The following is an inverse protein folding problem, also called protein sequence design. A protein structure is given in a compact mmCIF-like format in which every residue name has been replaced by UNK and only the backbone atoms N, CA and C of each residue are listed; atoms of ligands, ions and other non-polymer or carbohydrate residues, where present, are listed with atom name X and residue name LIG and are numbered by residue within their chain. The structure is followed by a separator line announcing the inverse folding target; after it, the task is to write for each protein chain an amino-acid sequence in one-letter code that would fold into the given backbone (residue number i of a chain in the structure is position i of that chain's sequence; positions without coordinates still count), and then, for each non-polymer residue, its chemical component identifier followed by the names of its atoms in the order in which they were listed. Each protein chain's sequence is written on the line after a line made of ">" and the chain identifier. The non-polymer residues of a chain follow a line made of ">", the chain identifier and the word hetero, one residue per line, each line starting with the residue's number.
data_IF_889755953152
#
_entry.id   IF_889755953152
#
_cell.length_a   1.000
_cell.length_b   1.000
_cell.length_c   1.000
_cell.angle_alpha   90.00
_cell.angle_beta   90.00
_cell.angle_gamma   90.00
#
_symmetry.space_group_name_H-M   'P 1'
#
loop_
_entity.id
_entity.type
_entity.pdbx_description
1 polymer ?
#
# COMPACT_ATOMS: atom_id res chain seq x y z
N UNK A 1 25.64 7.66 -3.84
CA UNK A 1 24.02 7.47 -4.55
C UNK A 1 23.99 7.16 -5.79
N UNK A 2 24.13 8.31 -6.80
CA UNK A 2 23.88 8.21 -8.35
C UNK A 2 24.83 7.15 -8.90
N UNK A 3 26.47 7.39 -8.40
CA UNK A 3 26.95 5.86 -8.90
C UNK A 3 26.58 4.47 -8.67
N UNK A 4 25.71 4.46 -7.38
CA UNK A 4 25.52 3.53 -6.89
C UNK A 4 24.54 2.90 -7.65
N UNK A 5 23.49 3.75 -7.99
CA UNK A 5 22.23 3.21 -8.76
C UNK A 5 22.90 2.80 -10.31
N UNK A 6 23.98 3.59 -11.12
CA UNK A 6 24.42 3.65 -12.10
C UNK A 6 24.59 2.27 -12.04
N UNK A 7 25.48 1.53 -11.11
CA UNK A 7 26.14 0.36 -10.97
C UNK A 7 24.92 -0.94 -10.53
N UNK A 8 24.24 -0.87 -10.06
CA UNK A 8 23.02 -1.50 -9.80
C UNK A 8 22.51 -1.34 -11.19
N UNK A 9 21.92 -0.67 -11.68
CA UNK A 9 21.54 -0.89 -13.56
C UNK A 9 22.23 -1.43 -14.32
N UNK A 10 23.52 -1.24 -14.33
CA UNK A 10 24.37 -2.28 -15.13
C UNK A 10 24.57 -3.08 -14.94
N UNK A 11 24.58 -3.96 -13.65
CA UNK A 11 24.22 -5.37 -12.99
C UNK A 11 23.32 -5.90 -13.71
N UNK A 12 21.91 -5.72 -13.44
CA UNK A 12 20.54 -5.69 -14.02
C UNK A 12 20.81 -6.12 -15.41
N UNK A 13 20.93 -5.21 -16.18
CA UNK A 13 20.76 -5.17 -17.75
C UNK A 13 22.07 -6.44 -18.48
N UNK A 14 22.90 -6.38 -17.54
CA UNK A 14 23.55 -7.31 -18.29
C UNK A 14 23.25 -8.47 -17.21
N UNK A 15 22.38 -8.74 -16.08
CA UNK A 15 21.71 -9.84 -15.87
C UNK A 15 20.63 -10.03 -16.96
N UNK A 16 20.15 -9.49 -17.73
CA UNK A 16 19.43 -9.84 -19.19
C UNK A 16 20.07 -10.41 -19.56
N UNK A 17 20.92 -9.70 -20.06
CA UNK A 17 21.63 -10.26 -21.55
C UNK A 17 22.69 -11.81 -21.57
N UNK A 18 22.72 -12.08 -19.85
CA UNK A 18 22.47 -13.53 -19.13
C UNK A 18 21.63 -14.38 -19.42
N UNK A 19 20.11 -13.75 -19.65
CA UNK A 19 18.86 -14.48 -19.59
C UNK A 19 18.39 -14.20 -18.56
N UNK A 20 18.80 -13.70 -17.47
CA UNK A 20 17.63 -13.57 -16.11
C UNK A 20 16.81 -13.11 -16.47
N UNK A 21 15.34 -13.07 -16.04
CA UNK A 21 14.23 -12.46 -15.82
C UNK A 21 14.28 -11.40 -13.95
N UNK A 22 13.70 -10.60 -14.06
CA UNK A 22 13.12 -9.65 -12.89
C UNK A 22 12.85 -10.54 -12.16
N UNK A 23 13.09 -10.14 -10.69
CA UNK A 23 12.86 -11.07 -9.22
C UNK A 23 12.80 -9.84 -8.31
N UNK A 24 11.24 -9.90 -8.51
CA UNK A 24 10.54 -9.24 -7.29
C UNK A 24 10.43 -9.44 -6.11
N UNK A 25 10.56 -10.49 -5.49
CA UNK A 25 10.66 -10.58 -3.65
C UNK A 25 12.21 -10.84 -3.61
N UNK A 26 13.01 -10.14 -4.41
CA UNK A 26 14.45 -10.54 -3.74
C UNK A 26 14.49 -9.18 -2.77
N UNK A 27 14.01 -8.13 -3.10
CA UNK A 27 14.23 -7.19 -1.64
C UNK A 27 13.83 -7.51 -0.28
N UNK A 28 13.45 -8.44 -0.09
CA UNK A 28 12.71 -9.45 1.09
C UNK A 28 13.79 -9.67 1.59
N UNK A 29 15.31 -9.83 1.51
CA UNK A 29 16.23 -10.72 1.95
C UNK A 29 16.74 -9.90 3.43
N UNK A 30 16.82 -8.80 3.65
CA UNK A 30 16.92 -8.33 4.93
C UNK A 30 15.68 -7.21 5.43
N UNK A 31 16.00 -7.10 6.76
CA UNK A 31 15.02 -6.02 7.49
C UNK A 31 15.33 -4.64 7.25
N UNK A 32 15.15 -3.66 7.60
CA UNK A 32 15.53 -2.22 7.23
C UNK A 32 16.80 -1.91 7.95
N UNK A 33 16.21 -2.59 8.90
CA UNK A 33 17.60 -2.02 10.83
C UNK A 33 18.71 -2.91 10.45
N UNK A 34 18.93 -3.71 9.38
CA UNK A 34 19.69 -4.43 9.26
C UNK A 34 21.03 -3.87 8.00
N UNK A 35 20.39 -3.28 7.60
CA UNK A 35 21.01 -2.18 5.80
C UNK A 35 22.09 -1.65 6.45
N UNK A 36 21.84 -0.92 7.58
CA UNK A 36 23.05 0.28 7.91
C UNK A 36 24.38 -0.88 8.28
N UNK A 37 24.02 -2.38 8.83
CA UNK A 37 25.40 -2.66 9.17
C UNK A 37 25.70 -4.04 8.20
N UNK A 38 25.07 -3.82 6.59
CA UNK A 38 26.00 -4.77 6.22
C UNK A 38 27.37 -4.06 5.12
N UNK A 39 28.51 -5.33 5.47
CA UNK A 39 29.51 -4.80 5.26
C UNK A 39 29.72 -4.80 3.50
N UNK A 40 30.93 -4.12 3.11
CA UNK A 40 30.94 -3.05 1.41
C UNK A 40 30.43 -4.50 0.52
N UNK A 41 30.97 -5.75 0.75
CA UNK A 41 31.12 -7.07 -0.20
C UNK A 41 29.40 -7.58 0.06
N UNK A 42 28.81 -6.99 0.95
CA UNK A 42 27.24 -7.46 1.22
C UNK A 42 25.96 -7.38 0.16
N UNK A 43 25.19 -7.80 -1.18
CA UNK A 43 24.29 -7.20 -1.92
C UNK A 43 23.40 -7.08 -0.59
N UNK A 44 22.23 -5.90 -0.78
CA UNK A 44 21.10 -5.18 0.00
C UNK A 44 19.89 -6.58 -0.26
N UNK A 45 20.15 -7.05 -1.50
CA UNK A 45 19.29 -7.90 -2.23
C UNK A 45 19.71 -9.15 -2.47
N UNK A 46 18.30 -9.99 -2.38
CA UNK A 46 18.78 -11.05 -3.17
C UNK A 46 19.11 -11.80 -4.79
N UNK A 47 18.91 -10.54 -5.19
CA UNK A 47 18.97 -10.47 -6.78
C UNK A 47 18.67 -9.32 -7.27
N UNK A 48 20.04 -8.76 -7.91
CA UNK A 48 20.10 -7.62 -8.42
C UNK A 48 18.50 -7.23 -9.61
N UNK A 49 18.25 -8.14 -9.75
CA UNK A 49 17.23 -8.46 -10.88
C UNK A 49 15.61 -7.54 -10.47
N UNK A 50 15.59 -7.34 -8.96
CA UNK A 50 13.96 -6.51 -8.64
C UNK A 50 14.68 -5.15 -8.97
N UNK A 51 13.02 -4.48 -9.00
CA UNK A 51 13.17 -2.73 -9.18
C UNK A 51 13.37 -2.28 -7.33
N UNK A 52 14.35 -2.52 -6.86
CA UNK A 52 14.36 -1.76 -5.70
C UNK A 52 14.52 0.09 -5.75
N UNK A 53 13.38 0.54 -4.76
CA UNK A 53 14.03 2.10 -4.57
C UNK A 53 15.22 2.15 -3.97
N UNK A 54 15.51 3.81 -4.17
CA UNK A 54 17.10 3.64 -3.28
C UNK A 54 16.58 3.70 -1.89
N UNK A 55 17.50 3.13 -0.71
CA UNK A 55 17.32 3.07 0.62
C UNK A 55 17.40 4.31 1.22
N UNK A 56 16.29 4.65 1.75
CA UNK A 56 16.75 5.87 2.53
C UNK A 56 15.86 5.54 3.98
N UNK A 57 16.91 5.61 4.88
CA UNK A 57 17.07 5.42 6.31
C UNK A 57 15.87 6.27 7.03
N UNK A 58 14.94 5.39 7.82
CA UNK A 58 14.25 6.80 9.05
C UNK A 58 14.87 7.54 9.24
N UNK A 59 14.55 8.94 9.85
CA UNK A 59 15.31 9.85 11.16
C UNK A 59 15.76 9.44 12.31
N UNK A 60 17.15 9.25 12.19
CA UNK A 60 18.09 8.94 13.63
C UNK A 60 18.42 7.38 13.30
N UNK A 61 17.97 6.55 12.41
CA UNK A 61 18.39 5.14 12.21
C UNK A 61 19.84 5.49 11.17
N UNK A 62 20.99 4.66 10.97
CA UNK A 62 22.33 4.61 10.11
C UNK A 62 21.83 4.21 8.71
N UNK A 63 22.46 5.35 7.98
CA UNK A 63 22.20 5.31 6.55
C UNK A 63 23.27 4.24 5.66
N UNK A 64 22.54 3.31 5.44
CA UNK A 64 23.45 2.38 4.65
C UNK A 64 23.67 2.68 3.46
N UNK A 65 23.87 1.59 2.55
CA UNK A 65 23.98 1.95 1.02
C UNK A 65 22.71 2.42 0.26
N UNK A 66 22.37 3.27 -0.51
CA UNK A 66 20.96 3.62 -1.21
C UNK A 66 20.62 2.57 -2.37
N UNK A 67 21.73 1.70 -3.25
CA UNK A 67 21.12 0.81 -3.88
C UNK A 67 22.47 -0.55 -3.51
N UNK A 68 22.24 -1.79 -4.16
CA UNK A 68 23.05 -2.71 -4.05
C UNK A 68 24.36 -2.54 -4.77
N UNK A 69 25.84 -3.01 -3.91
CA UNK A 69 26.72 -2.67 -4.77
C UNK A 69 27.41 -3.75 -5.72
N UNK A 70 26.58 -5.06 -5.15
CA UNK A 70 27.09 -6.34 -5.69
C UNK A 70 25.88 -7.12 -6.27
N UNK A 71 26.08 -8.58 -6.80
CA UNK A 71 25.15 -9.18 -7.33
C UNK A 71 24.82 -9.90 -5.90
N UNK A 72 23.58 -10.55 -5.75
CA UNK A 72 22.93 -11.12 -4.82
C UNK A 72 22.91 -12.88 -4.89
N UNK A 73 22.54 -13.41 -3.65
CA UNK A 73 22.49 -14.83 -3.98
C UNK A 73 21.37 -15.61 -4.77
N UNK A 74 20.68 -15.14 -5.01
CA UNK A 74 19.70 -15.40 -6.09
C UNK A 74 20.51 -15.35 -7.69
N UNK A 75 20.89 -14.35 -7.34
CA UNK A 75 21.87 -14.13 -9.03
C UNK A 75 22.32 -15.36 -9.41
N UNK A 76 24.04 -15.54 -8.46
CA UNK A 76 24.75 -16.56 -7.77
C UNK A 76 24.44 -17.54 -8.26
N UNK A 77 22.84 -18.44 -7.69
CA UNK A 77 22.39 -19.33 -7.62
C UNK A 77 21.85 -19.88 -9.46
N UNK A 78 21.06 -18.70 -9.70
CA UNK A 78 20.26 -18.66 -11.19
C UNK A 78 21.38 -19.05 -12.34
N UNK A 79 22.58 -18.35 -12.14
CA UNK A 79 23.96 -18.13 -13.27
C UNK A 79 24.51 -19.64 -12.87
N UNK A 80 24.59 -20.13 -11.66
CA UNK A 80 25.28 -21.59 -11.39
C UNK A 80 24.21 -22.52 -12.63
N UNK A 81 22.81 -22.16 -12.16
CA UNK A 81 22.04 -23.45 -13.00
C UNK A 81 22.09 -23.56 -14.33
N UNK A 82 22.18 -21.99 -15.04
CA UNK A 82 22.46 -21.84 -16.25
C UNK A 82 23.79 -22.40 -17.22
N UNK A 83 24.69 -22.25 -16.40
CA UNK A 83 26.06 -22.17 -16.84
C UNK A 83 26.98 -22.65 -16.33
N UNK A 84 27.13 -23.41 -15.22
CA UNK A 84 28.04 -23.91 -14.68
C UNK A 84 28.55 -25.07 -15.79
N UNK A 85 29.56 -25.23 -16.03
CA UNK A 85 30.01 -26.39 -16.73
C UNK A 85 29.43 -28.13 -16.44
N UNK A 86 28.11 -28.58 -16.96
CA UNK A 86 28.60 -29.89 -16.41
C UNK A 86 29.16 -31.30 -18.09
N UNK A 87 28.67 -32.29 -17.26
CA UNK A 87 29.01 -33.57 -18.35
C UNK A 87 28.15 -34.37 -18.62
N UNK A 88 28.55 -35.02 -19.62
CA UNK A 88 27.64 -36.26 -20.27
C UNK A 88 26.28 -35.09 -20.93
N UNK A 89 26.24 -34.41 -21.28
CA UNK A 89 25.21 -33.69 -22.27
C UNK A 89 23.82 -33.75 -21.92
N UNK A 90 22.89 -33.76 -22.62
CA UNK A 90 21.38 -33.15 -22.18
C UNK A 90 20.67 -34.31 -20.76
N UNK A 91 20.84 -35.37 -21.48
CA UNK A 91 20.86 -36.35 -20.53
C UNK A 91 21.18 -36.47 -18.91
N UNK A 92 22.62 -36.49 -19.52
CA UNK A 92 24.04 -36.40 -18.13
C UNK A 92 23.97 -35.49 -16.95
N UNK A 93 23.43 -34.05 -17.58
CA UNK A 93 23.27 -32.91 -16.56
C UNK A 93 22.14 -33.00 -15.64
N UNK A 94 21.11 -33.57 -15.92
CA UNK A 94 19.82 -33.61 -15.59
C UNK A 94 20.18 -33.86 -14.19
N UNK A 95 20.58 -34.50 -13.29
CA UNK A 95 20.60 -35.08 -12.46
C UNK A 95 21.29 -33.88 -11.59
N UNK A 96 22.38 -33.72 -11.92
CA UNK A 96 23.24 -32.16 -11.08
C UNK A 96 22.34 -30.90 -11.17
N UNK A 97 21.70 -30.88 -12.37
CA UNK A 97 20.56 -29.54 -12.06
C UNK A 97 19.38 -29.39 -11.63
N UNK A 98 18.92 -30.75 -11.52
CA UNK A 98 18.03 -30.85 -10.49
C UNK A 98 18.46 -30.63 -8.92
N UNK A 99 19.44 -31.22 -8.52
CA UNK A 99 20.11 -30.54 -7.23
C UNK A 99 20.56 -29.47 -7.05
N UNK A 100 21.04 -28.47 -8.74
CA UNK A 100 21.10 -26.64 -8.28
C UNK A 100 19.51 -26.47 -8.09
N UNK A 101 18.91 -26.77 -8.61
CA UNK A 101 17.26 -25.99 -9.03
C UNK A 101 17.00 -26.42 -7.28
N UNK A 102 16.76 -27.86 -6.65
CA UNK A 102 16.22 -28.15 -5.33
C UNK A 102 16.49 -27.33 -4.21
N UNK A 103 17.33 -26.17 -4.26
CA UNK A 103 17.91 -25.37 -3.32
C UNK A 103 17.03 -24.17 -3.46
N UNK A 104 15.56 -24.03 -4.39
CA UNK A 104 14.91 -22.72 -4.40
C UNK A 104 13.80 -22.62 -2.92
N UNK A 105 14.17 -23.49 -2.04
CA UNK A 105 13.66 -23.30 -0.68
C UNK A 105 14.80 -22.57 0.43
N UNK A 106 15.62 -22.32 -0.03
CA UNK A 106 16.76 -21.76 0.46
C UNK A 106 16.57 -20.07 1.02
N UNK A 107 16.89 -19.73 2.05
CA UNK A 107 16.74 -18.11 2.30
C UNK A 107 17.54 -17.19 0.94
N UNK A 108 17.21 -16.15 0.43
CA UNK A 108 17.27 -15.43 -0.40
C UNK A 108 17.20 -15.96 -2.25
N UNK A 109 17.05 -17.47 -2.33
CA UNK A 109 16.83 -18.04 -3.43
C UNK A 109 15.35 -17.97 -3.57
N UNK A 110 14.69 -17.32 -2.98
CA UNK A 110 12.95 -17.21 -3.52
C UNK A 110 12.57 -16.27 -5.03
N UNK A 111 11.86 -16.44 -5.49
CA UNK A 111 11.55 -16.09 -6.97
C UNK A 111 9.87 -15.21 -7.34
N UNK A 112 9.74 -14.70 -7.77
CA UNK A 112 8.75 -13.97 -8.13
C UNK A 112 8.76 -12.95 -9.20
N UNK A 113 8.48 -12.79 -10.38
CA UNK A 113 8.21 -11.89 -11.50
C UNK A 113 7.38 -11.22 -12.19
N UNK A 114 7.30 -11.19 -13.01
CA UNK A 114 6.23 -9.79 -13.69
C UNK A 114 5.16 -10.23 -13.65
N UNK A 115 4.17 -11.65 -13.65
CA UNK A 115 3.33 -12.00 -13.55
C UNK A 115 3.20 -12.00 -12.13
N UNK A 116 3.54 -12.19 -11.56
CA UNK A 116 3.13 -12.15 -10.15
C UNK A 116 3.35 -10.84 -9.50
N UNK A 117 3.63 -9.61 -9.97
CA UNK A 117 3.22 -8.04 -9.67
C UNK A 117 1.64 -7.28 -10.42
N UNK A 118 1.17 -8.23 -10.39
CA UNK A 118 -0.42 -7.48 -11.38
C UNK A 118 -0.96 -7.35 -10.01
N UNK A 119 -1.92 -6.48 -10.50
CA UNK A 119 -3.55 -5.69 -9.33
C UNK A 119 -3.98 -7.22 -9.12
N UNK A 120 -3.75 -8.09 -9.74
CA UNK A 120 -4.22 -9.44 -9.16
C UNK A 120 -3.66 -10.06 -8.69
N UNK A 121 -3.08 -10.10 -8.62
CA UNK A 121 -2.08 -11.14 -7.34
C UNK A 121 -1.48 -10.98 -6.22
N UNK A 122 -1.47 -12.13 -5.44
CA UNK A 122 -1.96 -12.58 -4.14
C UNK A 122 -1.08 -12.07 -3.20
N UNK A 123 0.16 -12.18 -3.44
CA UNK A 123 1.25 -12.26 -2.65
C UNK A 123 1.79 -10.52 -1.84
N UNK A 124 2.03 -10.22 -1.16
CA UNK A 124 2.22 -9.03 -0.61
C UNK A 124 3.53 -8.99 -0.38
N UNK A 125 4.44 -9.88 -0.73
CA UNK A 125 6.21 -10.11 -0.74
C UNK A 125 6.24 -9.55 -2.45
N UNK A 126 5.50 -9.32 -3.04
CA UNK A 126 5.97 -9.19 -4.63
C UNK A 126 5.58 -7.99 -4.98
N UNK A 127 6.74 -6.97 -4.98
CA UNK A 127 5.84 -5.42 -5.36
C UNK A 127 7.11 -5.24 -6.32
N UNK A 128 6.99 -4.36 -6.65
CA UNK A 128 7.65 -3.38 -7.97
C UNK A 128 7.95 -1.87 -6.86
N UNK A 129 9.32 -1.59 -6.82
CA UNK A 129 9.50 -0.67 -5.69
C UNK A 129 9.20 -0.53 -4.29
N UNK A 130 9.51 -1.78 -4.15
CA UNK A 130 9.21 -2.07 -2.57
C UNK A 130 10.91 -2.42 -1.87
N UNK A 131 11.37 -2.03 -0.59
CA UNK A 131 12.47 -2.68 0.06
C UNK A 131 12.28 -3.19 1.33
N UNK A 132 13.15 -4.24 1.90
CA UNK A 132 12.97 -4.78 3.12
C UNK A 132 12.15 -5.80 3.22
N UNK A 133 12.09 -6.66 4.22
CA UNK A 133 12.02 -8.20 4.55
C UNK A 133 10.24 -7.54 4.63
N UNK A 134 9.73 -6.40 5.13
CA UNK A 134 8.08 -6.39 5.61
C UNK A 134 7.94 -5.40 4.87
N UNK A 135 7.23 -4.93 3.76
CA UNK A 135 6.69 -3.92 3.32
C UNK A 135 5.31 -2.95 3.99
N UNK A 136 5.16 -3.43 5.32
CA UNK A 136 3.89 -2.82 6.55
C UNK A 136 5.39 -1.82 7.37
N UNK A 137 6.65 -2.68 7.48
CA UNK A 137 7.96 -1.78 8.29
C UNK A 137 8.11 -0.56 7.28
N UNK A 138 8.75 -1.41 5.82
CA UNK A 138 8.99 -0.40 4.34
C UNK A 138 7.75 1.15 4.63
N UNK A 139 6.86 0.91 4.90
CA UNK A 139 5.36 1.96 4.44
C UNK A 139 5.85 3.10 6.10
N UNK A 140 6.15 2.40 7.25
CA UNK A 140 6.79 3.11 8.44
C UNK A 140 7.61 4.13 8.08
N UNK A 141 8.72 3.22 7.62
CA UNK A 141 10.07 4.23 7.31
C UNK A 141 9.82 5.27 6.09
N UNK A 142 8.82 4.76 5.47
CA UNK A 142 8.23 5.99 4.26
C UNK A 142 7.69 7.13 4.63
N UNK A 143 6.67 6.73 5.59
CA UNK A 143 5.85 7.69 6.23
C UNK A 143 6.42 8.69 7.22
N UNK A 144 7.70 7.86 8.26
CA UNK A 144 8.93 8.91 8.84
C UNK A 144 9.66 9.99 7.63
N UNK A 145 10.33 9.17 6.97
CA UNK A 145 10.92 9.89 5.81
C UNK A 145 10.18 11.06 4.84
N UNK A 146 8.87 11.17 4.48
CA UNK A 146 8.15 11.96 3.45
C UNK A 146 7.80 13.11 5.28
N UNK A 147 7.13 12.76 6.32
CA UNK A 147 7.31 14.11 7.62
C UNK A 147 8.12 14.52 7.24
N UNK A 148 9.60 14.13 7.81
CA UNK A 148 10.64 14.71 7.82
C UNK A 148 10.70 15.77 6.34
N UNK A 149 10.67 14.86 5.24
CA UNK A 149 11.31 15.90 3.75
C UNK A 149 10.15 16.80 3.58
N UNK A 150 8.82 16.75 4.58
CA UNK A 150 8.02 17.99 4.21
C UNK A 150 8.17 19.05 4.64
N UNK A 151 8.79 18.70 5.87
CA UNK A 151 8.88 20.06 6.82
C UNK A 151 10.14 21.29 6.33
N UNK A 152 9.43 22.46 6.00
CA UNK A 152 10.57 23.48 5.38
C UNK A 152 10.70 22.78 3.84
N UNK A 153 10.01 22.30 3.15
CA UNK A 153 9.97 21.56 1.86
C UNK A 153 10.20 22.72 0.89
N UNK A 154 9.72 24.10 0.98
CA UNK A 154 10.15 24.85 0.08
C UNK A 154 11.18 26.05 -0.24
N UNK A 155 11.59 25.64 1.35
CA UNK A 155 13.34 27.04 1.55
C UNK A 155 14.28 25.54 1.19
N UNK A 156 13.82 24.54 1.24
CA UNK A 156 15.20 23.20 0.56
C UNK A 156 15.40 23.24 -0.99
N UNK A 157 14.09 23.66 -1.69
CA UNK A 157 14.19 22.70 -2.85
C UNK A 157 14.13 24.50 -3.61
N UNK A 158 14.01 25.30 -3.23
CA UNK A 158 13.41 26.77 -3.64
C UNK A 158 15.37 27.63 -3.58
N UNK A 159 16.06 28.13 -4.62
CA UNK A 159 17.41 28.57 -4.69
C UNK A 159 16.90 30.39 -4.53
N UNK A 160 17.49 31.30 -4.20
CA UNK A 160 17.08 32.65 -4.37
C UNK A 160 17.23 32.99 -5.68
N UNK A 161 15.79 33.50 -5.97
CA UNK A 161 15.51 34.14 -7.44
C UNK A 161 14.92 33.08 -8.49
N UNK A 162 14.86 31.63 -7.76
CA UNK A 162 13.86 31.10 -8.54
C UNK A 162 12.52 30.78 -8.23
N UNK A 163 11.70 30.20 -9.30
CA UNK A 163 10.52 29.87 -9.04
C UNK A 163 10.00 28.84 -8.36
N UNK A 164 8.46 28.54 -8.14
CA UNK A 164 8.54 28.03 -6.85
C UNK A 164 7.84 26.28 -7.45
N UNK A 165 8.35 26.29 -8.63
CA UNK A 165 7.98 25.34 -9.70
C UNK A 165 8.33 23.58 -9.13
N UNK A 166 9.49 23.66 -8.30
CA UNK A 166 10.20 22.87 -7.78
C UNK A 166 9.45 22.43 -6.73
N UNK A 167 8.97 23.30 -6.01
CA UNK A 167 8.01 22.78 -4.83
C UNK A 167 6.71 21.98 -4.73
N UNK A 168 6.12 22.64 -5.81
CA UNK A 168 4.96 21.62 -6.14
C UNK A 168 5.51 20.10 -6.90
N UNK A 169 6.37 19.62 -7.68
CA UNK A 169 7.31 18.77 -7.70
C UNK A 169 7.46 17.93 -6.78
N UNK A 170 8.53 18.45 -5.70
CA UNK A 170 8.73 17.94 -4.54
C UNK A 170 7.85 17.29 -3.82
N UNK A 171 6.58 18.04 -3.83
CA UNK A 171 5.65 17.91 -2.51
C UNK A 171 4.78 16.87 -3.16
N UNK A 172 4.44 16.52 -4.78
CA UNK A 172 3.92 15.67 -5.41
C UNK A 172 4.53 14.32 -5.17
N UNK A 173 6.09 14.42 -5.46
CA UNK A 173 6.86 13.38 -4.89
C UNK A 173 6.96 12.50 -3.88
N UNK A 174 6.59 13.48 -3.11
CA UNK A 174 6.85 12.82 -1.47
C UNK A 174 5.52 12.65 -1.16
N UNK A 175 4.70 12.81 -1.26
CA UNK A 175 2.71 12.28 -1.25
C UNK A 175 3.04 11.20 -2.31
N UNK A 176 3.38 11.16 -3.35
CA UNK A 176 3.30 9.92 -4.48
C UNK A 176 4.05 8.72 -3.31
N UNK A 177 5.17 8.73 -2.87
CA UNK A 177 6.37 7.71 -2.02
C UNK A 177 5.40 7.47 -0.82
N UNK A 178 4.58 8.52 -0.22
CA UNK A 178 4.23 7.99 0.79
C UNK A 178 2.96 7.10 0.45
N UNK A 179 1.65 7.59 -0.48
CA UNK A 179 0.78 6.42 -0.46
C UNK A 179 1.34 5.61 -1.38
N UNK A 180 2.10 5.12 -1.99
CA UNK A 180 2.58 4.24 -2.85
C UNK A 180 2.92 2.90 -1.99
N UNK A 181 3.99 3.62 -0.84
CA UNK A 181 4.47 2.29 0.49
C UNK A 181 2.87 1.92 1.08
N UNK A 182 2.08 2.70 1.38
CA UNK A 182 0.63 2.80 2.00
C UNK A 182 0.10 1.59 0.98
N UNK A 183 0.28 1.82 -0.30
CA UNK A 183 -0.35 1.03 -1.14
C UNK A 183 0.36 -0.56 -1.09
N UNK A 184 1.66 -0.63 -0.80
CA UNK A 184 2.26 -2.09 -0.52
C UNK A 184 1.51 -2.72 0.64
N UNK A 185 1.41 -1.73 1.90
CA UNK A 185 0.51 -2.48 3.03
C UNK A 185 -0.37 -2.91 2.63
N UNK A 186 -1.42 -2.18 2.20
CA UNK A 186 -2.16 -2.59 1.69
C UNK A 186 -2.85 -4.14 1.10
N UNK A 187 -1.61 -4.43 0.80
CA UNK A 187 -1.61 -5.82 0.04
C UNK A 187 -1.25 -7.13 1.08
N UNK A 188 -0.99 -6.99 2.07
CA UNK A 188 -1.37 -7.59 3.13
C UNK A 188 -2.56 -7.95 3.67
N UNK A 189 -3.79 -6.96 3.85
CA UNK A 189 -5.28 -7.19 3.48
C UNK A 189 -5.49 -8.38 2.69
N UNK A 190 -6.48 -9.67 2.96
CA UNK A 190 -6.60 -10.47 2.41
C UNK A 190 -5.06 -10.92 1.12
N UNK A 191 -4.30 -10.94 1.42
CA UNK A 191 -2.90 -11.55 1.03
C UNK A 191 -2.61 -12.52 1.06
N UNK A 192 -2.14 -13.48 0.28
CA UNK A 192 -1.58 -15.19 0.38
C UNK A 192 -0.28 -15.00 -0.24
N UNK A 193 0.67 -15.80 0.66
CA UNK A 193 1.97 -15.61 0.21
C UNK A 193 1.92 -16.94 -0.50
N UNK A 194 3.02 -16.31 -2.09
CA UNK A 194 2.80 -17.57 -2.87
C UNK A 194 4.26 -18.28 -2.95
N UNK A 195 4.59 -19.44 -2.53
CA UNK A 195 5.76 -20.73 -2.71
C UNK A 195 5.86 -21.09 -3.77
N UNK A 196 6.67 -20.75 -4.79
CA UNK A 196 7.46 -21.80 -5.70
C UNK A 196 7.69 -23.27 -5.41
N UNK A 197 7.56 -23.95 -4.02
CA UNK A 197 7.79 -25.16 -3.63
C UNK A 197 7.58 -26.07 -4.40
N UNK A 198 8.29 -27.23 -4.18
CA UNK A 198 8.31 -28.36 -4.89
C UNK A 198 7.51 -29.73 -3.99
N UNK A 199 6.82 -30.44 -4.15
CA UNK A 199 6.65 -31.75 -3.25
C UNK A 199 8.28 -32.78 -2.61
N UNK A 200 8.05 -32.68 -1.60
CA UNK A 200 10.00 -33.19 -1.36
C UNK A 200 10.96 -32.39 -1.23
N UNK A 201 11.01 -31.21 -1.55
CA UNK A 201 11.82 -30.20 -0.94
C UNK A 201 12.23 -30.34 0.45
N UNK A 202 12.96 -29.64 0.70
CA UNK A 202 13.36 -29.66 2.39
C UNK A 202 13.06 -28.36 2.48
N UNK A 203 12.60 -28.12 3.75
CA UNK A 203 12.17 -26.71 3.83
C UNK A 203 11.00 -25.80 3.31
N UNK A 204 10.37 -26.88 2.36
CA UNK A 204 9.29 -26.51 1.74
C UNK A 204 8.28 -25.84 2.21
N UNK A 205 7.54 -24.47 1.56
CA UNK A 205 6.27 -23.91 2.37
C UNK A 205 5.59 -24.56 1.74
N UNK A 206 4.33 -24.35 1.91
CA UNK A 206 3.04 -24.63 1.22
C UNK A 206 2.66 -23.78 0.09
N UNK A 207 2.30 -24.28 -0.53
CA UNK A 207 2.28 -23.41 -1.94
C UNK A 207 1.30 -22.26 -2.04
N UNK A 208 0.75 -21.90 -1.18
CA UNK A 208 -0.17 -20.91 -0.57
C UNK A 208 -0.31 -20.58 0.93
N UNK A 209 0.11 -19.58 1.64
CA UNK A 209 -0.04 -20.07 3.04
C UNK A 209 -0.91 -18.32 2.76
N UNK A 210 -2.00 -18.12 4.01
CA UNK A 210 -2.76 -16.81 4.04
C UNK A 210 -1.81 -15.72 4.84
N UNK A 211 -1.89 -14.61 4.85
CA UNK A 211 -0.86 -14.12 5.61
C UNK A 211 -1.86 -13.79 7.03
N UNK A 212 -0.76 -13.92 8.15
CA UNK A 212 -1.11 -14.09 9.48
C UNK A 212 -2.18 -12.79 9.63
N UNK A 213 -2.94 -13.13 10.72
CA UNK A 213 -4.14 -12.58 11.10
C UNK A 213 -3.41 -11.29 12.20
N UNK A 214 -2.38 -10.94 12.84
CA UNK A 214 -1.93 -9.90 13.17
C UNK A 214 -1.18 -9.19 11.93
N UNK A 215 -0.46 -9.83 11.08
CA UNK A 215 -0.26 -8.90 10.01
C UNK A 215 -1.32 -7.99 9.64
N UNK A 216 -2.14 -8.52 9.17
CA UNK A 216 -3.44 -7.68 8.71
C UNK A 216 -3.85 -6.79 9.39
N UNK A 217 -4.21 -7.46 10.93
CA UNK A 217 -4.14 -5.96 11.53
C UNK A 217 -3.49 -4.75 11.45
N UNK A 218 -2.25 -5.61 11.90
CA UNK A 218 -0.82 -4.76 11.73
C UNK A 218 -0.94 -3.07 10.20
N UNK A 219 -1.03 -4.32 9.12
CA UNK A 219 -1.52 -3.01 8.07
C UNK A 219 -3.10 -2.46 8.36
N UNK A 220 -3.59 -3.34 8.38
CA UNK A 220 -5.07 -2.03 8.53
C UNK A 220 -4.92 -0.77 9.61
N UNK A 221 -3.87 -1.26 10.81
CA UNK A 221 -3.56 0.05 11.87
C UNK A 221 -3.16 0.67 11.41
N UNK A 222 -2.07 0.64 10.17
CA UNK A 222 -1.08 1.33 9.49
C UNK A 222 -1.71 1.89 8.33
N UNK A 223 -2.67 1.83 7.70
CA UNK A 223 -3.80 2.51 7.21
C UNK A 223 -4.77 3.70 7.78
N UNK A 224 -5.26 2.86 9.21
CA UNK A 224 -6.25 3.73 9.47
C UNK A 224 -5.86 5.02 10.04
N UNK A 225 -4.31 5.03 10.45
CA UNK A 225 -3.24 6.47 10.54
C UNK A 225 -2.82 7.24 9.77
N UNK A 226 -2.29 6.32 9.07
CA UNK A 226 -1.25 6.96 7.67
C UNK A 226 -2.72 7.50 6.54
N UNK A 227 -3.46 7.25 6.41
CA UNK A 227 -4.23 7.09 4.88
C UNK A 227 -5.60 7.42 5.32
N UNK A 228 -6.22 6.48 6.52
CA UNK A 228 -7.80 7.27 6.74
C UNK A 228 -7.97 7.92 8.22
N UNK A 229 -6.74 9.21 8.06
CA UNK A 229 -6.91 9.92 8.92
C UNK A 229 -6.53 11.34 8.12
N UNK A 230 -6.63 12.56 8.88
CA UNK A 230 -6.27 13.45 8.06
C UNK A 230 -4.87 14.23 8.99
N UNK A 231 -4.46 13.88 9.92
CA UNK A 231 -3.05 13.92 10.26
C UNK A 231 -2.06 13.76 9.42
N UNK A 232 -1.76 13.16 8.54
CA UNK A 232 -0.61 12.94 7.92
C UNK A 232 -0.75 14.21 6.74
N UNK A 233 -2.04 14.72 6.65
CA UNK A 233 -2.00 15.60 5.51
C UNK A 233 -2.28 16.87 6.11
N UNK A 234 -2.08 17.42 6.81
CA UNK A 234 -1.91 18.73 7.62
C UNK A 234 -0.49 19.85 7.20
N UNK A 235 -1.34 20.15 5.99
CA UNK A 235 0.05 21.13 5.89
C UNK A 235 -0.32 22.55 6.02
N UNK A 236 0.44 23.39 6.14
CA UNK A 236 0.52 24.96 6.46
C UNK A 236 -0.18 25.71 4.97
N UNK A 237 -1.12 26.54 5.31
CA UNK A 237 -1.51 27.12 3.76
C UNK A 237 -0.24 28.37 3.18
N UNK A 238 0.66 28.43 4.56
CA UNK A 238 1.99 28.81 3.85
C UNK A 238 2.28 27.86 2.36
N UNK A 239 2.47 26.48 2.90
CA UNK A 239 3.08 25.56 1.48
C UNK A 239 2.16 25.41 0.82
N UNK A 240 0.53 25.29 0.76
CA UNK A 240 -0.19 24.96 -0.01
C UNK A 240 0.26 26.24 -1.26
N UNK A 241 0.22 27.62 -0.87
CA UNK A 241 -0.04 28.79 -1.50
C UNK A 241 1.41 28.93 -2.39
N UNK A 242 2.19 28.18 -1.71
CA UNK A 242 3.27 27.83 -2.57
C UNK A 242 3.70 26.66 -4.30
N UNK A 243 2.83 25.67 -3.75
CA UNK A 243 2.27 24.75 -5.25
C UNK A 243 2.12 25.40 -6.38
N UNK A 244 3.00 26.32 -6.96
CA UNK A 244 2.76 26.93 -8.43
C UNK A 244 3.08 25.76 -9.25
N UNK A 245 2.56 25.69 -10.32
CA UNK A 245 2.78 24.74 -11.50
C UNK A 245 3.86 25.32 -12.14
N UNK A 246 4.88 24.63 -13.18
CA UNK A 246 5.61 25.31 -14.08
C UNK A 246 4.96 26.34 -14.98
N UNK A 247 5.04 27.23 -15.19
CA UNK A 247 4.66 28.22 -16.55
C UNK A 247 5.56 28.18 -18.16
N UNK A 248 7.01 26.80 -17.91
CA UNK A 248 7.87 26.20 -18.66
C UNK A 248 7.33 24.91 -19.54
N UNK A 249 7.48 25.69 -20.95
CA UNK A 249 6.44 24.63 -21.78
C UNK A 249 8.21 23.99 -22.64
N UNK A 250 8.00 22.50 -22.43
CA UNK A 250 9.18 22.31 -23.29
C UNK A 250 8.23 20.69 -23.49
N UNK A 251 9.45 19.74 -24.36
CA UNK A 251 9.08 18.53 -25.00
C UNK A 251 8.64 17.44 -23.42
N UNK A 252 9.59 18.06 -22.49
CA UNK A 252 8.99 17.26 -21.34
C UNK A 252 8.02 18.15 -19.91
N UNK A 253 7.04 18.42 -20.50
CA UNK A 253 5.84 18.97 -19.99
C UNK A 253 4.72 19.00 -20.74
N UNK A 254 3.60 18.58 -19.91
CA UNK A 254 2.66 18.74 -20.30
C UNK A 254 2.20 19.92 -20.06
N UNK A 255 0.43 20.27 -20.93
CA UNK A 255 0.05 21.80 -21.47
C UNK A 255 -1.18 21.42 -20.24
N UNK A 256 -1.76 20.42 -19.64
CA UNK A 256 -2.87 20.62 -19.17
C UNK A 256 -2.76 20.48 -17.52
N UNK A 257 -1.51 21.01 -17.09
CA UNK A 257 -1.57 20.97 -15.44
C UNK A 257 -2.67 22.46 -15.25
N UNK A 258 -3.43 21.82 -14.12
CA UNK A 258 -4.30 23.02 -13.40
C UNK A 258 -3.71 23.81 -12.50
N UNK A 259 -3.96 25.23 -13.18
CA UNK A 259 -2.96 26.80 -12.54
C UNK A 259 -3.04 26.59 -10.93
N UNK A 260 -3.77 26.19 -10.35
CA UNK A 260 -4.15 26.05 -8.82
C UNK A 260 -3.80 25.18 -8.67
N UNK A 261 -3.61 24.45 -7.25
CA UNK A 261 -3.52 22.97 -6.70
C UNK A 261 -4.45 22.24 -6.13
N UNK A 262 -5.10 21.16 -6.80
CA UNK A 262 -6.34 20.57 -6.20
C UNK A 262 -6.33 19.74 -4.76
N UNK A 263 -5.60 20.52 -3.74
CA UNK A 263 -5.84 19.78 -2.90
C UNK A 263 -6.24 18.39 -1.86
N UNK A 264 -7.49 18.90 -2.20
CA UNK A 264 -8.65 17.64 -1.75
C UNK A 264 -8.64 16.64 -2.50
N UNK A 265 -8.60 16.43 -3.78
CA UNK A 265 -7.57 15.83 -5.09
C UNK A 265 -7.16 14.98 -4.91
N UNK A 266 -6.03 15.17 -4.77
CA UNK A 266 -4.80 15.23 -4.60
C UNK A 266 -4.42 13.68 -3.43
N UNK A 267 -5.03 14.27 -2.15
CA UNK A 267 -5.13 13.68 -0.79
C UNK A 267 -6.46 12.81 -1.35
N UNK A 268 -7.47 12.46 -1.92
CA UNK A 268 -8.35 11.79 -1.98
C UNK A 268 -8.10 10.66 -3.25
N UNK A 269 -7.16 10.82 -4.08
CA UNK A 269 -6.67 9.93 -5.02
C UNK A 269 -6.10 8.59 -4.37
N UNK A 270 -5.26 9.15 -3.01
CA UNK A 270 -4.63 8.06 -2.66
C UNK A 270 -5.29 7.13 -1.48
N UNK A 271 -6.31 7.74 -1.05
CA UNK A 271 -7.18 6.92 -0.04
C UNK A 271 -8.40 6.22 -0.83
N UNK A 272 -9.10 6.74 -1.96
CA UNK A 272 -9.39 6.21 -2.86
C UNK A 272 -8.95 4.93 -3.65
N UNK A 273 -7.63 4.57 -4.11
CA UNK A 273 -6.77 3.98 -4.67
C UNK A 273 -6.42 2.54 -3.69
N UNK A 274 -6.45 3.33 -1.98
CA UNK A 274 -6.71 1.77 -1.39
C UNK A 274 -7.47 1.34 -1.02
N UNK A 275 -9.03 2.02 -0.37
CA UNK A 275 -10.21 1.91 -0.61
C UNK A 275 -10.61 0.74 -1.95
N UNK A 276 -10.23 1.65 -3.02
CA UNK A 276 -10.60 0.33 -4.28
C UNK A 276 -10.01 -0.84 -3.96
N UNK A 277 -8.96 -1.25 -3.81
CA UNK A 277 -8.31 -2.30 -3.66
C UNK A 277 -8.98 -3.19 -2.73
N UNK A 278 -9.09 -2.30 -1.04
CA UNK A 278 -10.02 -3.32 0.22
C UNK A 278 -11.61 -3.53 -0.29
N UNK A 279 -12.08 -2.92 -1.18
CA UNK A 279 -13.32 -2.98 -1.59
C UNK A 279 -13.24 -3.83 -2.71
N UNK A 280 -11.81 -4.24 -3.73
CA UNK A 280 -12.12 -5.29 -4.67
C UNK A 280 -12.87 -6.17 -4.71
N UNK A 281 -13.43 -6.78 -5.89
CA UNK A 281 -13.89 -8.35 -5.78
C UNK A 281 -13.11 -9.65 -4.99
N UNK A 282 -11.75 -9.47 -5.58
CA UNK A 282 -10.11 -10.31 -5.60
C UNK A 282 -10.09 -10.42 -4.21
N UNK A 283 -10.58 -9.01 -3.21
CA UNK A 283 -9.59 -9.36 -2.07
C UNK A 283 -10.61 -9.64 -1.36
N UNK A 284 -12.07 -9.24 -1.57
CA UNK A 284 -13.06 -9.88 -0.69
C UNK A 284 -13.25 -11.70 -0.94
N UNK A 285 -13.48 -11.87 -2.16
CA UNK A 285 -13.05 -13.37 -2.19
C UNK A 285 -12.26 -14.04 -1.61
N UNK A 286 -10.96 -13.38 -1.30
CA UNK A 286 -9.75 -14.27 -0.51
C UNK A 286 -9.90 -14.23 0.39
N UNK A 287 -10.70 -12.99 1.12
CA UNK A 287 -10.91 -13.33 2.77
C UNK A 287 -11.71 -13.69 3.17
N UNK A 288 -13.15 -13.82 2.11
CA UNK A 288 -14.04 -14.95 2.56
C UNK A 288 -12.90 -16.40 1.96
N UNK A 289 -12.48 -17.18 1.43
CA UNK A 289 -11.89 -18.03 1.19
C UNK A 289 -11.09 -18.72 2.70
N UNK A 290 -9.88 -17.13 2.98
CA UNK A 290 -8.85 -17.34 3.48
C UNK A 290 -9.83 -18.34 5.39
N UNK A 291 -10.88 -18.20 5.39
CA UNK A 291 -11.64 -18.05 6.59
C UNK A 291 -11.83 -20.19 6.20
N UNK A 292 -11.92 -20.60 5.08
CA UNK A 292 -11.74 -22.16 4.68
C UNK A 292 -10.41 -22.71 4.82
N UNK A 293 -9.73 -21.48 4.62
CA UNK A 293 -8.10 -22.15 4.25
C UNK A 293 -7.34 -21.91 6.17
N UNK A 294 -8.18 -21.30 6.93
CA UNK A 294 -7.19 -21.50 8.02
C UNK A 294 -8.31 -22.05 9.03
N UNK A 295 -7.55 -23.11 9.77
CA UNK A 295 -8.32 -24.51 10.80
C UNK A 295 -8.84 -22.81 11.48
N UNK A 296 -10.52 -23.42 12.05
CA UNK A 296 -11.44 -23.28 13.01
C UNK A 296 -11.31 -22.74 14.09
N UNK A 297 -10.10 -23.27 14.87
CA UNK A 297 -9.37 -23.20 16.24
C UNK A 297 -8.27 -22.00 16.24
N UNK A 298 -7.89 -21.67 15.21
CA UNK A 298 -7.05 -20.54 14.79
C UNK A 298 -7.33 -19.02 14.48
N UNK A 299 -6.73 -17.95 14.56
CA UNK A 299 -6.94 -16.59 14.37
C UNK A 299 -7.12 -16.56 13.00
N UNK A 300 -7.90 -15.84 12.16
CA UNK A 300 -8.28 -15.58 10.83
C UNK A 300 -8.79 -13.81 11.36
N UNK A 301 -8.19 -12.63 10.18
CA UNK A 301 -9.37 -11.82 10.05
C UNK A 301 -10.11 -11.87 8.68
N UNK A 302 -11.28 -10.88 8.77
CA UNK A 302 -12.11 -11.83 8.48
C UNK A 302 -13.28 -10.30 7.75
N UNK A 303 -13.82 -10.60 6.72
CA UNK A 303 -14.31 -9.39 6.28
C UNK A 303 -14.85 -8.16 7.05
N UNK A 304 -16.21 -9.10 8.04
CA UNK A 304 -16.07 -8.27 9.20
C UNK A 304 -15.83 -7.75 9.85
N UNK A 305 -14.48 -7.60 10.43
CA UNK A 305 -13.34 -7.28 11.10
C UNK A 305 -13.11 -5.86 10.16
N UNK A 306 -12.62 -6.05 9.16
CA UNK A 306 -12.02 -5.16 8.28
C UNK A 306 -13.23 -3.91 7.97
N UNK A 307 -14.58 -4.27 7.75
CA UNK A 307 -15.31 -3.32 7.19
C UNK A 307 -15.88 -2.86 8.78
N UNK A 308 -16.12 -3.23 10.26
CA UNK A 308 -16.21 -2.53 11.42
C UNK A 308 -15.33 -1.91 11.67
N UNK A 309 -13.36 -2.10 11.35
CA UNK A 309 -12.13 -1.59 11.65
C UNK A 309 -12.53 -0.30 10.79
N UNK A 310 -12.99 -0.38 9.02
CA UNK A 310 -13.13 0.73 8.52
C UNK A 310 -14.16 1.54 8.63
N UNK A 311 -14.79 1.61 9.41
CA UNK A 311 -16.51 2.03 9.61
C UNK A 311 -15.91 2.92 10.57
N UNK A 312 -15.63 2.31 11.80
CA UNK A 312 -15.00 3.30 13.02
C UNK A 312 -13.97 3.78 12.69
N UNK A 313 -12.88 3.59 12.02
CA UNK A 313 -11.35 4.61 11.74
C UNK A 313 -12.11 5.66 11.05
N UNK A 314 -13.27 5.63 9.82
CA UNK A 314 -13.42 6.41 8.97
C UNK A 314 -14.57 7.82 9.54
N UNK A 315 -15.48 7.02 10.74
CA UNK A 315 -16.32 8.11 11.09
C UNK A 315 -16.49 8.18 12.88
N UNK A 316 -14.87 8.28 12.93
CA UNK A 316 -14.14 7.89 13.99
C UNK A 316 -14.68 9.36 14.97
N UNK A 317 -14.84 10.55 14.43
CA UNK A 317 -15.52 11.50 15.09
C UNK A 317 -17.14 11.50 15.60
N UNK A 318 -17.68 10.81 15.16
CA UNK A 318 -18.85 10.01 15.45
C UNK A 318 -19.10 9.80 17.21
N UNK A 319 -17.87 9.37 17.67
CA UNK A 319 -17.67 8.68 18.82
C UNK A 319 -16.38 9.88 19.51
N UNK A 320 -16.17 10.72 19.02
CA UNK A 320 -14.96 11.50 19.46
C UNK A 320 -15.97 13.01 19.56
N UNK A 321 -16.69 13.40 19.29
CA UNK A 321 -17.18 14.91 19.21
C UNK A 321 -17.45 15.14 20.32
N UNK A 322 -16.15 16.34 21.02
CA UNK A 322 -16.34 16.91 22.22
C UNK A 322 -17.41 18.08 21.77
N UNK A 323 -17.76 18.83 22.93
CA UNK A 323 -18.25 20.02 23.15
C UNK A 323 -17.87 20.98 22.54
N UNK A 324 -17.33 21.86 21.62
CA UNK A 324 -16.80 22.69 20.82
C UNK A 324 -17.44 23.91 19.97
N UNK A 325 -16.49 25.51 20.28
CA UNK A 325 -16.86 26.23 18.90
C UNK A 325 -16.60 26.34 18.10
N UNK A 326 -17.43 24.77 17.44
CA UNK A 326 -17.27 24.81 15.72
C UNK A 326 -17.52 25.99 14.64
N UNK A 327 -17.22 25.89 13.75
CA UNK A 327 -17.73 26.89 12.26
C UNK A 327 -16.90 26.59 11.30
N UNK A 328 -17.67 27.30 10.07
CA UNK A 328 -17.13 27.02 8.88
C UNK A 328 -15.40 27.06 8.38
N UNK A 329 -14.86 27.23 9.53
CA UNK A 329 -13.41 27.15 9.02
C UNK A 329 -12.71 26.58 9.78
N UNK A 330 -13.50 26.57 11.53
CA UNK A 330 -13.05 24.87 12.25
C UNK A 330 -14.20 23.96 12.64
N UNK A 331 -14.17 23.22 11.90
CA UNK A 331 -15.31 22.12 11.45
C UNK A 331 -15.35 20.98 12.23
N UNK A 332 -16.48 20.32 12.51
CA UNK A 332 -15.93 19.37 13.53
C UNK A 332 -15.42 18.21 13.14
N UNK A 333 -16.10 18.07 11.82
CA UNK A 333 -15.42 16.84 10.62
C UNK A 333 -14.90 17.53 9.48
N UNK A 334 -13.60 17.44 9.47
CA UNK A 334 -12.88 18.05 8.55
C UNK A 334 -12.87 17.87 6.53
N UNK A 335 -12.99 18.99 5.88
CA UNK A 335 -13.30 18.57 4.66
C UNK A 335 -12.21 17.64 3.59
N UNK A 336 -11.50 16.92 4.80
CA UNK A 336 -10.32 15.88 3.35
C UNK A 336 -11.70 14.59 4.65
N UNK A 337 -11.70 14.69 5.84
CA UNK A 337 -12.70 13.61 6.74
C UNK A 337 -13.85 13.30 5.73
N UNK A 338 -14.83 14.23 5.61
CA UNK A 338 -16.03 14.37 5.14
C UNK A 338 -15.96 13.79 3.18
N UNK A 339 -15.00 13.94 2.56
CA UNK A 339 -14.63 13.75 1.32
C UNK A 339 -14.46 12.06 1.58
N UNK A 340 -13.59 11.65 2.59
CA UNK A 340 -13.19 10.00 2.72
C UNK A 340 -14.04 9.02 2.84
N UNK A 341 -15.31 9.66 4.21
CA UNK A 341 -16.66 9.14 4.45
C UNK A 341 -17.57 9.18 2.82
N UNK A 342 -17.45 10.12 2.34
CA UNK A 342 -18.63 10.08 1.12
C UNK A 342 -18.03 8.93 0.27
N UNK A 343 -16.89 8.62 -0.31
CA UNK A 343 -15.85 8.11 -0.43
C UNK A 343 -16.46 6.59 -0.21
N UNK A 344 -15.67 5.98 1.08
CA UNK A 344 -16.56 5.06 1.90
C UNK A 344 -17.69 4.34 1.53
N UNK A 345 -18.77 6.03 2.09
CA UNK A 345 -20.18 5.08 2.42
C UNK A 345 -20.69 4.85 1.04
N UNK A 346 -20.02 5.32 -0.47
CA UNK A 346 -20.49 5.30 -2.17
C UNK A 346 -20.21 3.82 -2.23
N UNK A 347 -18.99 2.98 -1.70
CA UNK A 347 -18.52 1.58 -1.91
C UNK A 347 -19.32 1.07 -0.80
N UNK A 348 -19.11 0.91 0.33
CA UNK A 348 -19.81 -0.08 1.39
C UNK A 348 -21.48 -0.07 1.03
N UNK A 349 -22.32 1.20 0.38
CA UNK A 349 -23.49 1.42 -0.39
C UNK A 349 -24.15 0.43 -1.75
N UNK A 350 -22.70 0.71 -2.14
CA UNK A 350 -22.99 0.14 -3.41
C UNK A 350 -22.91 -1.93 -3.28
N UNK A 351 -21.95 -1.95 -2.50
CA UNK A 351 -21.25 -3.38 -1.86
C UNK A 351 -23.19 -4.07 -1.25
N UNK A 352 -23.61 -3.44 -0.34
CA UNK A 352 -24.67 -3.69 0.75
C UNK A 352 -25.81 -4.38 -0.81
N UNK A 353 -25.94 -3.33 -1.69
CA UNK A 353 -26.96 -3.27 -2.70
C UNK A 353 -27.04 -4.43 -3.58
N UNK A 354 -25.66 -4.92 -3.31
CA UNK A 354 -24.79 -6.11 -4.51
C UNK A 354 -24.89 -5.64 -5.90
N UNK A 355 -24.44 -4.24 -6.24
CA UNK A 355 -24.38 -3.47 -7.16
C UNK A 355 -22.66 -3.31 -7.43
N UNK A 356 -21.65 -4.34 -6.68
CA UNK A 356 -20.65 -4.90 -7.28
C UNK A 356 -20.53 -6.37 -7.09
N UNK A 357 -19.67 -6.74 -7.82
CA UNK A 357 -19.72 -7.98 -7.86
C UNK A 357 -18.56 -8.78 -6.36
N UNK A 358 -19.09 -9.49 -5.80
CA UNK A 358 -18.54 -9.97 -4.21
C UNK A 358 -19.03 -11.10 -3.99
N UNK A 359 -18.61 -11.90 -2.58
CA UNK A 359 -19.70 -13.03 -1.86
C UNK A 359 -20.72 -12.56 -1.34
N UNK A 360 -21.53 -12.82 -1.45
CA UNK A 360 -23.09 -12.61 -0.81
C UNK A 360 -22.83 -12.24 0.58
N UNK A 361 -22.10 -13.14 1.23
CA UNK A 361 -21.88 -12.58 2.94
C UNK A 361 -20.93 -11.39 3.58
N UNK A 362 -20.34 -10.59 2.14
CA UNK A 362 -19.82 -9.72 2.68
C UNK A 362 -20.57 -8.36 1.96
N UNK A 363 -21.53 -8.68 1.50
CA UNK A 363 -22.86 -7.54 0.71
C UNK A 363 -23.60 -7.41 2.18
N UNK A 364 -24.27 -8.91 3.11
CA UNK A 364 -24.19 -9.09 3.98
C UNK A 364 -24.25 -8.33 4.99
N UNK A 365 -22.89 -8.47 5.42
CA UNK A 365 -22.13 -7.54 6.37
C UNK A 365 -21.70 -6.04 6.12
N UNK A 366 -21.70 -5.88 4.88
CA UNK A 366 -22.03 -4.35 4.48
C UNK A 366 -23.22 -3.74 4.72
N UNK A 367 -24.21 -4.41 4.55
CA UNK A 367 -25.48 -4.12 4.64
C UNK A 367 -25.86 -3.54 6.42
N UNK A 368 -25.55 -4.20 7.30
CA UNK A 368 -25.34 -4.65 8.89
C UNK A 368 -24.65 -3.11 9.30
N UNK A 369 -23.36 -3.25 8.63
CA UNK A 369 -22.83 -2.00 8.67
C UNK A 369 -23.23 -0.67 8.70
N UNK A 370 -24.00 -0.36 7.69
CA UNK A 370 -24.88 0.53 7.35
C UNK A 370 -25.97 0.59 8.05
N UNK A 371 -26.97 -0.13 8.68
CA UNK A 371 -27.82 0.43 9.62
C UNK A 371 -27.44 0.79 11.27
N UNK A 372 -25.76 0.02 11.26
CA UNK A 372 -25.13 0.60 12.71
C UNK A 372 -24.29 2.17 12.53
N UNK A 373 -24.04 2.23 11.06
CA UNK A 373 -23.54 3.71 10.63
C UNK A 373 -24.61 4.70 10.67
N UNK A 374 -25.82 4.07 10.17
CA UNK A 374 -27.27 4.97 10.18
C UNK A 374 -27.43 5.50 11.82
N UNK A 375 -27.71 4.44 12.59
CA UNK A 375 -27.59 4.82 14.33
C UNK A 375 -27.13 5.68 14.44
N UNK A 376 -26.01 5.87 14.52
CA UNK A 376 -24.93 6.83 14.98
C UNK A 376 -24.69 8.06 14.27
N UNK A 377 -25.40 7.80 13.15
CA UNK A 377 -25.41 9.39 12.52
C UNK A 377 -26.23 9.90 12.81
N UNK A 378 -27.64 9.27 13.25
CA UNK A 378 -28.65 9.97 13.47
C UNK A 378 -28.40 10.45 15.50
N UNK A 379 -28.09 9.83 16.06
CA UNK A 379 -27.80 10.15 17.75
C UNK A 379 -26.78 11.60 17.29
N UNK A 380 -25.57 11.16 16.38
CA UNK A 380 -24.61 12.70 16.16
C UNK A 380 -25.45 13.95 15.77
N UNK A 381 -26.59 13.54 15.07
CA UNK A 381 -27.34 15.02 14.84
C UNK A 381 -28.30 15.03 15.98
N UNK A 382 -28.70 14.30 16.66
CA UNK A 382 -29.59 14.73 17.94
C UNK A 382 -28.87 15.11 19.31
N UNK A 383 -27.51 14.76 19.33
CA UNK A 383 -26.78 15.69 20.37
C UNK A 383 -26.66 17.04 20.68
N UNK A 384 -26.64 17.64 21.87
CA UNK A 384 -27.01 18.90 22.11
C UNK A 384 -25.58 19.80 21.32
N UNK A 385 -24.75 19.18 20.92
CA UNK A 385 -23.51 20.16 20.56
C UNK A 385 -23.84 20.85 18.85
N UNK A 386 -23.44 21.74 18.87
CA UNK A 386 -23.84 22.87 18.11
C UNK A 386 -22.31 22.72 16.75
N UNK A 387 -22.89 22.06 15.86
CA UNK A 387 -22.33 21.97 14.50
C UNK A 387 -22.26 23.21 13.34
N UNK A 388 -21.22 23.25 12.82
CA UNK A 388 -21.08 23.45 11.22
C UNK A 388 -22.11 23.28 10.56
N UNK A 389 -21.89 24.72 9.57
CA UNK A 389 -22.89 24.09 8.39
C UNK A 389 -22.55 23.38 7.74
N UNK A 390 -21.18 22.88 7.44
CA UNK A 390 -20.92 21.94 6.37
C UNK A 390 -20.74 20.14 7.53
N UNK A 391 -20.64 20.33 8.60
CA UNK A 391 -21.10 18.80 9.14
C UNK A 391 -22.11 18.76 9.08
N UNK A 392 -23.02 19.54 9.94
CA UNK A 392 -24.56 19.06 9.96
C UNK A 392 -25.15 18.46 8.53
N UNK A 393 -24.90 19.69 7.56
CA UNK A 393 -25.17 18.87 6.56
C UNK A 393 -24.70 17.52 5.54
N UNK A 394 -23.90 17.34 6.31
CA UNK A 394 -22.89 15.98 5.72
C UNK A 394 -23.61 15.11 6.57
N UNK A 395 -23.60 14.91 7.64
CA UNK A 395 -24.46 13.92 8.81
C UNK A 395 -25.62 13.74 8.17
N UNK A 396 -26.34 14.69 7.97
CA UNK A 396 -27.82 14.70 7.93
C UNK A 396 -27.77 13.94 6.42
N UNK A 397 -27.01 14.35 5.01
CA UNK A 397 -26.97 13.61 3.58
C UNK A 397 -26.24 12.65 4.06
N UNK A 398 -25.38 11.95 4.55
CA UNK A 398 -25.16 10.87 4.49
C UNK A 398 -26.26 9.30 5.61
N UNK A 399 -26.94 10.15 6.52
CA UNK A 399 -27.61 9.15 6.97
C UNK A 399 -29.23 9.15 6.08
N UNK A 400 -29.42 10.03 5.31
CA UNK A 400 -30.55 10.15 4.27
C UNK A 400 -30.20 9.38 3.44
N UNK A 401 -28.80 9.35 2.79
CA UNK A 401 -28.71 8.25 1.59
C UNK A 401 -28.52 7.10 2.05
N UNK A 402 -27.60 6.55 3.78
CA UNK A 402 -27.88 5.10 4.52
C UNK A 402 -29.04 4.50 4.06
N UNK A 403 -30.38 5.33 4.64
CA UNK A 403 -32.02 4.98 4.81
C UNK A 403 -32.57 5.05 3.26
N UNK A 404 -32.05 5.67 2.20
CA UNK A 404 -32.63 5.07 0.72
C UNK A 404 -31.82 3.86 0.52
N UNK A 405 -30.56 3.36 0.83
CA UNK A 405 -30.20 2.42 0.35
C UNK A 405 -30.55 1.14 0.95
N UNK A 406 -30.90 1.16 2.47
CA UNK A 406 -31.89 0.36 3.19
C UNK A 406 -32.98 -0.22 2.68
N UNK A 407 -33.71 0.86 2.22
CA UNK A 407 -34.98 0.71 1.60
C UNK A 407 -35.02 0.79 0.41
N UNK A 408 -34.24 0.48 0.06
CA UNK A 408 -34.19 0.25 -1.59
C UNK A 408 -34.15 -1.64 -1.64
N UNK A 409 -33.47 -1.97 -0.84
CA UNK A 409 -32.95 -3.56 -0.88
C UNK A 409 -34.07 -4.36 -0.22
N UNK A 410 -34.98 -3.60 0.87
CA UNK A 410 -36.41 -3.99 0.63
C UNK A 410 -37.41 -4.55 -0.29
N UNK A 411 -37.17 -3.70 -1.29
CA UNK A 411 -37.93 -3.29 -2.66
C UNK A 411 -37.65 -4.93 -3.40
N UNK A 412 -36.24 -5.01 -3.53
CA UNK A 412 -35.74 -6.14 -4.43
C UNK A 412 -35.45 -7.29 -3.75
N UNK A 413 -35.82 -7.48 -2.91
CA UNK A 413 -36.17 -9.09 -2.01
C UNK A 413 -36.46 -9.58 -3.52
N UNK A 414 -35.49 -10.73 -3.87
CA UNK A 414 -34.77 -11.67 -4.74
C UNK A 414 -36.05 -13.23 -4.31
N UNK A 415 -36.68 -13.73 -5.11
CA UNK A 415 -37.52 -14.62 -4.70
C UNK A 415 -36.62 -15.46 -4.08
#
# INVERSE_FOLDING_TARGET
>A
MIMEGLKEVAMHEVGHTLGLRHNFVASKMYGLDEMGELDDDESTLASVMDYAPPHIAAPGKKQGKFYTQTIGKYDIWAITYGYKPLGGGTDGEKKELVKIASRSTEPGLAFSTDEDTTSMSPDPDSNRFDFGKDAIEFANNQAAVVKQAMEGLADRVVEEGADYSRVRQAFNSLLNTHGQAMYFASRYIGGVHVNRSHKGQDDAKAPFEVVDAEKQREAMKLLSEQVFSDEPFQFSPELYNKLAPSHWNHWGTSFNVRGDFPIHETISQWQNTILSRLFSSITLERMHDAELKVPADQDAFTTAEMFGTLTDTIFSELDSMEDGEYSNRNPAISSLRRNLQRNYLQRLSTLAMGNAYAPEDCQTIAYAELIDLQEKLEDALEAEVELDAYTRAHLLESSRRIKKVLDAELTLSRP
#
